data_IF_659977723330
#
_entry.id   IF_659977723330
#
_cell.length_a   1.000
_cell.length_b   1.000
_cell.length_c   1.000
_cell.angle_alpha   90.00
_cell.angle_beta   90.00
_cell.angle_gamma   90.00
#
_symmetry.space_group_name_H-M   'P 1'
#
loop_
_entity.id
_entity.type
_entity.pdbx_description
1 polymer ?
#
# COMPACT_ATOMS: atom_id res chain seq x y z
N UNK A 1 -2.57 25.36 -3.71
CA UNK A 1 -1.53 25.48 -2.72
C UNK A 1 -1.37 24.45 -1.69
N UNK A 2 -0.19 24.04 -1.62
CA UNK A 2 -0.19 22.99 -0.74
C UNK A 2 0.56 23.49 0.50
N UNK A 3 0.23 22.85 1.36
CA UNK A 3 0.57 22.73 3.04
C UNK A 3 0.89 21.68 3.81
N UNK A 4 2.08 21.23 4.38
CA UNK A 4 1.91 20.21 5.12
C UNK A 4 2.35 20.50 6.29
N UNK A 5 1.67 19.66 7.51
CA UNK A 5 1.65 20.10 9.15
C UNK A 5 1.97 18.89 9.69
N UNK A 6 2.53 18.49 10.74
CA UNK A 6 2.88 17.45 11.31
C UNK A 6 2.20 17.75 12.60
N UNK A 7 0.96 16.81 13.19
CA UNK A 7 0.74 16.70 14.01
C UNK A 7 0.59 15.62 15.12
N UNK A 8 1.09 15.86 16.62
CA UNK A 8 1.18 14.86 17.79
C UNK A 8 0.79 13.70 17.51
N UNK A 9 -0.86 13.41 17.09
CA UNK A 9 -1.27 12.58 17.04
C UNK A 9 -2.14 11.97 16.25
N UNK A 10 -2.32 12.92 15.07
CA UNK A 10 -2.98 12.70 13.75
C UNK A 10 -1.44 12.12 12.79
N UNK A 11 -0.19 12.65 12.94
CA UNK A 11 0.57 12.58 12.40
C UNK A 11 0.51 13.71 11.12
N UNK A 12 0.86 13.12 9.79
CA UNK A 12 1.04 14.13 9.00
C UNK A 12 -0.06 14.71 7.98
N UNK A 13 -0.48 15.96 8.23
CA UNK A 13 -1.76 16.28 7.71
C UNK A 13 -1.32 17.58 6.50
N UNK A 14 -1.53 16.94 5.08
CA UNK A 14 -1.61 17.74 4.10
C UNK A 14 -2.83 18.45 3.74
N UNK A 15 -2.58 19.68 3.69
CA UNK A 15 -3.79 20.40 3.13
C UNK A 15 -3.63 21.36 1.82
N UNK A 16 -4.51 21.27 1.24
CA UNK A 16 -4.80 21.40 -0.53
C UNK A 16 -6.28 22.16 -1.15
N UNK A 17 -5.86 23.05 -2.08
CA UNK A 17 -6.63 23.92 -2.90
C UNK A 17 -6.74 22.81 -3.62
N UNK A 18 -8.40 23.09 -4.43
CA UNK A 18 -8.61 22.34 -5.59
C UNK A 18 -10.30 23.26 -5.94
N UNK A 19 -10.02 23.25 -7.34
CA UNK A 19 -10.89 24.00 -8.16
C UNK A 19 -12.68 23.62 -8.21
N UNK A 20 -12.26 21.89 -7.93
CA UNK A 20 -13.33 21.07 -7.99
C UNK A 20 -13.88 20.83 -6.73
N UNK A 21 -13.20 21.22 -5.94
CA UNK A 21 -13.85 20.98 -4.49
C UNK A 21 -14.79 22.09 -4.12
N UNK A 22 -15.85 21.74 -3.76
CA UNK A 22 -17.17 22.63 -3.38
C UNK A 22 -17.41 22.89 -1.84
N UNK A 23 -16.67 22.40 -0.98
CA UNK A 23 -16.79 21.88 0.39
C UNK A 23 -15.69 21.74 1.00
N UNK A 24 -15.43 22.00 2.20
CA UNK A 24 -14.09 21.04 3.05
C UNK A 24 -14.25 20.32 3.03
N UNK A 25 -13.36 19.57 2.84
CA UNK A 25 -13.15 17.51 2.78
C UNK A 25 -12.13 17.22 3.74
N UNK A 26 -12.13 15.98 4.50
CA UNK A 26 -10.98 15.35 4.62
C UNK A 26 -11.29 13.88 4.20
N UNK A 27 -9.45 13.34 3.83
CA UNK A 27 -9.60 12.18 3.49
C UNK A 27 -8.69 11.78 4.00
N UNK A 28 -8.58 9.92 4.57
CA UNK A 28 -7.47 9.62 4.81
C UNK A 28 -7.00 9.17 3.65
N UNK A 29 -5.58 9.17 3.37
CA UNK A 29 -5.40 8.96 1.69
C UNK A 29 -3.55 7.72 2.68
N UNK A 30 -2.98 6.44 2.75
CA UNK A 30 -1.94 6.36 2.85
C UNK A 30 -1.58 6.62 4.21
N UNK A 31 -2.51 6.44 5.15
CA UNK A 31 -2.34 6.58 6.83
C UNK A 31 -2.06 7.90 7.04
N UNK A 32 -1.65 9.21 5.86
CA UNK A 32 -1.76 10.51 6.14
C UNK A 32 -3.00 11.30 5.53
N UNK A 33 -3.59 12.21 6.43
CA UNK A 33 -4.81 12.98 6.36
C UNK A 33 -4.87 14.22 5.46
N UNK A 34 -5.32 14.03 4.12
CA UNK A 34 -5.91 15.40 3.19
C UNK A 34 -6.83 15.42 3.28
N UNK A 35 -6.61 16.98 3.96
CA UNK A 35 -7.81 18.28 3.75
C UNK A 35 -7.45 19.16 2.62
N UNK A 36 -9.09 18.92 1.86
CA UNK A 36 -8.99 19.49 0.73
C UNK A 36 -9.96 21.03 0.74
N UNK A 37 -9.42 21.89 0.43
CA UNK A 37 -10.35 23.41 0.63
C UNK A 37 -10.25 24.13 -0.68
N UNK A 38 -11.96 24.85 -1.40
CA UNK A 38 -12.21 24.90 -2.39
C UNK A 38 -11.60 26.22 -2.46
N UNK A 39 -11.26 26.32 -3.60
CA UNK A 39 -10.57 27.96 -3.96
C UNK A 39 -10.94 28.93 -3.11
N UNK A 40 -9.99 29.99 -2.73
CA UNK A 40 -10.57 30.87 -2.00
C UNK A 40 -10.73 30.41 -0.54
N UNK A 41 -11.23 29.17 -0.10
CA UNK A 41 -11.46 29.04 1.16
C UNK A 41 -10.12 29.11 2.61
N UNK A 42 -10.55 29.46 3.74
CA UNK A 42 -10.12 29.65 4.73
C UNK A 42 -9.03 28.65 5.02
N UNK A 43 -8.05 28.10 5.18
CA UNK A 43 -6.85 27.40 5.92
C UNK A 43 -7.32 27.36 7.56
N UNK A 44 -7.74 28.69 8.33
CA UNK A 44 -8.35 28.58 9.44
C UNK A 44 -9.41 27.18 9.94
N UNK A 45 -10.13 27.69 8.85
CA UNK A 45 -11.10 26.85 8.54
C UNK A 45 -11.12 25.38 8.66
N UNK A 46 -10.06 24.91 7.62
CA UNK A 46 -9.74 23.74 7.82
C UNK A 46 -9.41 23.06 9.40
N UNK A 47 -8.43 24.16 9.56
CA UNK A 47 -7.93 23.24 10.78
C UNK A 47 -8.73 23.20 12.00
N UNK A 48 -9.88 24.11 12.33
CA UNK A 48 -10.69 24.06 13.11
C UNK A 48 -11.91 22.76 12.88
N UNK A 49 -11.96 22.58 11.13
CA UNK A 49 -12.50 20.94 11.10
C UNK A 49 -12.20 19.93 11.18
N UNK A 50 -10.47 20.06 11.28
CA UNK A 50 -9.36 19.40 11.67
C UNK A 50 -10.37 18.25 12.52
N UNK A 51 -10.21 19.58 13.91
CA UNK A 51 -10.12 19.46 15.40
C UNK A 51 -11.85 18.76 15.76
N UNK A 52 -12.63 19.44 15.25
CA UNK A 52 -14.08 19.02 15.60
C UNK A 52 -14.25 17.75 15.16
N UNK A 53 -13.51 16.95 14.32
CA UNK A 53 -13.27 15.53 13.70
C UNK A 53 -12.25 14.75 13.92
N UNK A 54 -11.43 15.19 14.50
CA UNK A 54 -10.28 14.44 15.33
C UNK A 54 -10.37 13.13 16.26
N UNK A 55 -11.41 13.15 17.02
CA UNK A 55 -12.01 11.46 17.13
C UNK A 55 -12.00 10.72 15.99
N UNK A 56 -12.89 11.16 15.19
CA UNK A 56 -13.18 10.07 14.02
C UNK A 56 -12.11 9.76 12.91
N UNK A 57 -10.91 11.24 12.95
CA UNK A 57 -10.10 10.84 11.89
C UNK A 57 -8.95 9.57 12.56
N UNK A 58 -8.95 10.04 13.82
CA UNK A 58 -7.92 8.71 14.75
C UNK A 58 -8.42 7.48 15.21
N UNK A 59 -9.93 7.38 15.49
CA UNK A 59 -10.44 6.39 14.76
C UNK A 59 -10.02 5.52 13.09
N UNK A 60 -10.12 6.41 12.12
CA UNK A 60 -10.15 6.24 11.26
C UNK A 60 -8.66 5.51 10.70
N UNK A 61 -7.23 6.79 11.23
CA UNK A 61 -5.95 6.13 11.05
C UNK A 61 -6.09 4.40 11.72
N UNK A 62 -6.22 4.15 12.87
CA UNK A 62 -6.43 2.96 13.28
C UNK A 62 -6.91 1.60 12.50
N UNK A 63 -8.05 2.12 11.37
CA UNK A 63 -8.64 1.36 10.61
C UNK A 63 -7.74 1.06 9.53
N UNK A 64 -6.95 2.31 8.96
CA UNK A 64 -6.85 2.64 8.05
C UNK A 64 -5.19 3.17 7.89
N UNK A 65 -3.92 2.23 8.63
CA UNK A 65 -2.71 2.28 9.10
C UNK A 65 -2.13 2.54 7.83
N UNK A 66 -1.14 3.42 7.60
CA UNK A 66 -0.01 3.63 6.87
C UNK A 66 0.14 2.77 5.97
N UNK A 67 0.37 2.69 4.73
CA UNK A 67 1.13 1.68 4.10
C UNK A 67 2.81 1.34 4.23
N UNK A 68 2.78 0.46 5.08
CA UNK A 68 4.67 0.15 5.03
C UNK A 68 5.18 0.62 3.10
N UNK A 69 5.71 0.75 3.24
CA UNK A 69 7.12 1.52 1.97
C UNK A 69 7.93 0.65 1.35
N UNK A 70 7.66 -0.40 0.87
CA UNK A 70 8.65 -1.23 0.05
C UNK A 70 10.00 -0.87 -0.42
N UNK A 71 10.96 -0.84 0.28
CA UNK A 71 12.27 -0.39 0.45
C UNK A 71 13.28 -1.41 0.72
N UNK A 72 14.39 -1.29 0.83
CA UNK A 72 15.82 -1.84 0.91
C UNK A 72 15.87 -2.30 2.25
N UNK A 73 15.20 -1.67 2.92
CA UNK A 73 14.69 -1.22 4.57
C UNK A 73 13.82 -2.52 4.95
N UNK A 74 12.87 -2.76 4.03
CA UNK A 74 11.59 -2.96 4.48
C UNK A 74 12.11 -4.73 4.80
N UNK A 75 11.81 -5.38 5.88
CA UNK A 75 12.10 -6.71 6.07
C UNK A 75 10.73 -7.70 5.78
N UNK A 76 10.44 -8.45 4.41
CA UNK A 76 8.76 -9.06 4.61
C UNK A 76 8.77 -10.32 4.79
N UNK A 77 8.77 -11.09 5.47
CA UNK A 77 8.14 -12.25 5.04
C UNK A 77 6.81 -13.09 5.28
N UNK A 78 6.62 -13.60 4.17
CA UNK A 78 5.16 -14.26 3.59
C UNK A 78 5.19 -16.01 3.75
N UNK A 79 4.12 -16.61 3.77
CA UNK A 79 4.59 -17.92 4.21
C UNK A 79 5.12 -18.90 2.97
N UNK A 80 5.38 -18.40 1.86
CA UNK A 80 6.16 -18.82 0.78
C UNK A 80 7.51 -18.78 0.65
N UNK A 81 8.14 -16.97 0.80
CA UNK A 81 8.85 -16.59 0.55
C UNK A 81 9.05 -15.14 1.53
N UNK A 82 10.59 -14.85 1.96
CA UNK A 82 10.82 -13.54 2.09
C UNK A 82 11.25 -12.55 0.87
N UNK A 83 10.73 -11.32 1.03
CA UNK A 83 11.22 -10.03 0.11
C UNK A 83 12.54 -9.72 0.48
N UNK A 84 13.44 -9.63 -0.46
CA UNK A 84 14.65 -8.96 -0.44
C UNK A 84 14.69 -8.10 -1.27
N UNK A 85 14.76 -6.29 -1.15
CA UNK A 85 14.85 -5.43 -2.32
C UNK A 85 16.01 -4.54 -2.00
N UNK A 86 17.09 -4.66 -3.23
CA UNK A 86 18.56 -4.30 -2.91
C UNK A 86 18.66 -3.43 -4.28
N UNK A 87 19.38 -1.96 -4.43
CA UNK A 87 20.03 -1.83 -5.24
C UNK A 87 21.23 -2.50 -5.58
N UNK A 88 21.32 -1.69 -7.44
CA UNK A 88 22.54 -2.14 -8.44
C UNK A 88 22.17 -1.43 -9.49
N UNK A 89 23.50 -1.30 -10.31
CA UNK A 89 23.67 -0.60 -11.14
C UNK A 89 23.11 -0.29 -12.65
N UNK A 90 22.29 -1.05 -12.28
CA UNK A 90 20.90 -1.89 -13.49
C UNK A 90 20.07 -0.50 -14.07
N UNK A 91 19.77 -0.14 -15.25
CA UNK A 91 18.87 0.95 -15.33
C UNK A 91 16.94 0.45 -14.81
N UNK A 92 17.08 -0.71 -14.72
CA UNK A 92 15.35 -1.16 -14.74
C UNK A 92 15.75 -2.12 -13.45
N UNK A 93 13.83 -2.27 -12.99
CA UNK A 93 13.24 -3.10 -11.67
C UNK A 93 13.41 -4.72 -12.43
N UNK A 94 14.42 -5.41 -11.44
CA UNK A 94 14.48 -6.74 -11.84
C UNK A 94 13.87 -7.90 -11.11
N UNK A 95 13.31 -8.88 -10.89
CA UNK A 95 12.87 -9.73 -10.03
C UNK A 95 13.13 -11.43 -10.20
N UNK A 96 13.55 -11.70 -9.16
CA UNK A 96 13.59 -13.11 -9.28
C UNK A 96 13.30 -13.96 -7.66
N UNK A 97 12.52 -15.09 -7.76
CA UNK A 97 12.33 -15.88 -6.97
C UNK A 97 12.65 -17.36 -7.03
N UNK A 98 14.33 -17.62 -6.04
CA UNK A 98 14.03 -18.58 -5.52
C UNK A 98 14.52 -18.93 -4.02
N UNK A 99 15.01 -20.32 -4.18
CA UNK A 99 15.36 -20.52 -2.62
C UNK A 99 14.51 -20.03 -1.45
N UNK A 100 13.03 -19.38 -1.45
CA UNK A 100 11.96 -19.11 -1.10
C UNK A 100 12.76 -17.57 -0.49
N UNK A 101 13.28 -16.89 -1.69
CA UNK A 101 13.83 -15.23 -1.21
C UNK A 101 13.55 -15.03 -2.33
N UNK A 102 12.29 -13.58 -2.66
CA UNK A 102 11.78 -12.92 -3.44
C UNK A 102 12.91 -11.50 -3.80
N UNK A 103 13.91 -11.84 -4.75
CA UNK A 103 15.16 -10.60 -4.94
C UNK A 103 14.04 -9.64 -5.67
N UNK A 104 14.31 -8.53 -5.65
CA UNK A 104 13.82 -7.00 -6.54
C UNK A 104 15.17 -6.34 -6.48
N UNK A 105 16.02 -6.08 -7.61
CA UNK A 105 16.87 -5.57 -7.73
C UNK A 105 16.26 -4.20 -8.25
N UNK A 106 16.74 -2.66 -7.83
CA UNK A 106 16.31 -1.25 -8.35
C UNK A 106 17.58 -0.76 -8.67
N UNK A 107 17.12 0.51 -9.73
CA UNK A 107 17.82 1.22 -9.57
C UNK A 107 19.12 2.00 -8.66
N UNK A 108 20.38 2.08 -8.80
CA UNK A 108 21.18 2.63 -7.64
C UNK A 108 20.68 3.93 -6.99
N UNK A 109 19.67 5.28 -7.88
CA UNK A 109 19.13 5.95 -7.05
C UNK A 109 17.80 6.00 -7.29
N UNK A 110 17.12 4.84 -7.31
CA UNK A 110 15.94 4.84 -6.60
C UNK A 110 15.54 5.64 -5.42
N UNK A 111 14.38 6.42 -5.70
CA UNK A 111 13.61 6.89 -5.07
C UNK A 111 12.60 6.15 -4.37
N UNK A 112 12.19 5.47 -2.87
CA UNK A 112 11.31 4.38 -2.97
C UNK A 112 9.97 5.07 -2.26
N UNK A 113 10.47 6.65 -1.52
CA UNK A 113 8.95 7.46 -1.63
C UNK A 113 8.41 7.82 -2.80
N UNK A 114 8.68 7.69 -3.98
CA UNK A 114 7.89 8.20 -5.14
C UNK A 114 6.94 6.93 -5.20
N UNK A 115 5.89 7.38 -5.61
CA UNK A 115 4.60 6.69 -6.29
C UNK A 115 4.74 5.32 -7.48
N UNK A 116 5.46 6.04 -7.89
CA UNK A 116 6.12 5.48 -9.34
C UNK A 116 6.28 4.08 -9.07
N UNK A 117 7.45 4.42 -8.26
CA UNK A 117 8.53 3.11 -8.03
C UNK A 117 7.79 2.20 -6.81
N UNK A 118 6.80 3.03 -5.89
CA UNK A 118 6.24 2.17 -5.09
C UNK A 118 4.71 1.22 -6.12
N UNK A 119 4.48 1.55 -6.85
CA UNK A 119 3.49 1.01 -7.85
C UNK A 119 4.81 -0.18 -9.04
N UNK A 120 5.55 0.07 -9.23
CA UNK A 120 6.51 -1.33 -9.70
C UNK A 120 6.53 -2.31 -8.96
N UNK A 121 7.20 -1.85 -7.48
CA UNK A 121 7.86 -2.12 -6.74
C UNK A 121 6.58 -3.53 -6.15
N UNK A 122 5.21 -2.73 -6.18
CA UNK A 122 3.54 -3.14 -5.56
C UNK A 122 3.77 -4.43 -6.66
N UNK A 123 3.93 -4.36 -7.75
CA UNK A 123 3.26 -5.50 -8.94
C UNK A 123 4.53 -5.99 -9.39
N UNK A 124 5.71 -6.10 -9.02
CA UNK A 124 6.25 -6.99 -8.86
C UNK A 124 6.33 -7.98 -7.56
N UNK A 125 5.71 -7.42 -6.43
CA UNK A 125 5.67 -8.39 -5.24
C UNK A 125 4.14 -9.37 -5.74
N UNK A 126 3.68 -8.54 -6.38
CA UNK A 126 2.17 -9.12 -6.31
C UNK A 126 2.10 -10.08 -7.66
N UNK A 127 3.04 -9.81 -8.29
CA UNK A 127 3.82 -11.31 -9.58
C UNK A 127 4.17 -12.51 -8.67
N UNK A 128 5.12 -12.25 -7.86
CA UNK A 128 5.07 -13.60 -6.86
C UNK A 128 4.46 -14.06 -6.32
N UNK A 129 3.79 -13.37 -5.79
CA UNK A 129 2.88 -13.63 -4.81
C UNK A 129 1.41 -14.41 -5.66
N UNK A 130 0.98 -13.90 -6.68
CA UNK A 130 0.24 -14.69 -7.68
C UNK A 130 1.13 -16.10 -8.16
N UNK A 131 2.44 -16.12 -8.21
CA UNK A 131 3.26 -17.01 -8.75
C UNK A 131 2.56 -18.34 -8.04
N UNK A 132 3.56 -18.09 -6.70
CA UNK A 132 3.27 -18.90 -5.62
C UNK A 132 2.39 -19.36 -5.34
N UNK A 133 0.87 -18.83 -5.19
CA UNK A 133 -0.51 -19.47 -5.31
C UNK A 133 -0.98 -20.10 -6.12
N UNK A 134 -0.76 -19.81 -7.61
CA UNK A 134 -0.86 -21.02 -8.31
C UNK A 134 -0.17 -22.34 -8.38
N UNK A 135 1.27 -22.24 -7.95
CA UNK A 135 2.02 -23.74 -7.26
C UNK A 135 1.13 -24.20 -6.41
N UNK A 136 1.11 -23.24 -5.06
CA UNK A 136 1.12 -24.37 -3.69
C UNK A 136 -0.94 -24.12 -3.28
N UNK A 137 -1.58 -23.41 -4.06
CA UNK A 137 -2.98 -23.58 -3.49
C UNK A 137 -3.64 -24.69 -4.35
N UNK A 138 -3.37 -25.24 -5.43
CA UNK A 138 -4.03 -26.41 -5.96
C UNK A 138 -3.95 -27.54 -5.29
N UNK A 139 -2.69 -28.04 -4.54
CA UNK A 139 -3.02 -29.09 -3.85
C UNK A 139 -3.04 -29.31 -2.20
N UNK A 140 -2.57 -28.10 -1.85
CA UNK A 140 -4.06 -27.99 -0.55
C UNK A 140 -5.04 -28.15 -0.87
N UNK A 141 -5.47 -27.40 -1.81
CA UNK A 141 -7.29 -27.47 -2.10
C UNK A 141 -7.41 -28.66 -2.33
N UNK A 142 -7.15 -29.84 -3.00
CA UNK A 142 -7.37 -31.08 -3.29
C UNK A 142 -7.26 -31.70 -2.08
N UNK A 143 -6.06 -31.61 -0.93
CA UNK A 143 -6.13 -31.88 0.16
C UNK A 143 -6.78 -31.60 1.37
N UNK A 144 -7.73 -30.49 1.13
CA UNK A 144 -8.62 -30.05 1.69
C UNK A 144 -10.10 -30.81 1.68
N UNK A 145 -10.13 -30.85 -0.26
CA UNK A 145 -11.80 -31.53 -0.48
C UNK A 145 -11.38 -33.15 -0.07
N UNK A 146 -10.04 -33.66 -0.11
CA UNK A 146 -10.21 -35.00 0.37
C UNK A 146 -10.45 -35.42 1.68
N UNK A 147 -10.10 -34.50 2.66
CA UNK A 147 -10.34 -34.48 4.05
C UNK A 147 -11.91 -34.40 4.29
N UNK A 148 -12.74 -33.28 3.60
CA UNK A 148 -13.78 -33.11 4.11
C UNK A 148 -15.17 -33.41 2.74
N UNK A 149 -14.32 -34.52 2.07
CA UNK A 149 -15.43 -35.56 1.32
C UNK A 149 -16.21 -34.37 0.08
N UNK A 150 -15.59 -33.30 -0.06
CA UNK A 150 -16.44 -32.62 -1.57
C UNK A 150 -15.25 -32.33 -2.57
N UNK A 151 -16.02 -32.21 -3.89
CA UNK A 151 -15.25 -32.68 -5.38
C UNK A 151 -16.08 -31.39 -5.70
N UNK A 152 -14.53 -30.72 -6.83
CA UNK A 152 -14.52 -29.28 -7.44
C UNK A 152 -14.35 -29.71 -8.94
N UNK A 153 -14.31 -29.44 -10.12
CA UNK A 153 -14.11 -29.54 -11.20
C UNK A 153 -13.03 -28.70 -11.98
N UNK A 154 -12.81 -27.63 -10.82
CA UNK A 154 -11.79 -26.61 -11.45
C UNK A 154 -11.47 -25.21 -10.35
N UNK A 155 -10.10 -25.04 -10.59
CA UNK A 155 -9.58 -24.13 -9.40
C UNK A 155 -8.91 -23.10 -10.49
N UNK A 156 -9.59 -21.46 -10.20
CA UNK A 156 -9.17 -20.70 -10.76
C UNK A 156 -8.79 -19.77 -9.32
N UNK A 157 -7.04 -19.29 -9.88
CA UNK A 157 -6.75 -17.81 -8.90
C UNK A 157 -6.89 -17.11 -9.14
N UNK A 158 -7.63 -15.97 -8.37
CA UNK A 158 -7.72 -14.10 -8.82
C UNK A 158 -7.57 -13.55 -7.75
N UNK A 159 -7.16 -12.54 -8.09
CA UNK A 159 -7.14 -11.60 -7.17
C UNK A 159 -8.53 -10.95 -6.71
N UNK A 160 -8.58 -10.66 -5.40
CA UNK A 160 -9.83 -9.69 -5.12
C UNK A 160 -9.52 -8.61 -5.29
N UNK A 161 -10.52 -7.80 -5.54
CA UNK A 161 -10.50 -6.29 -5.84
C UNK A 161 -11.22 -6.25 -4.31
N UNK A 162 -10.73 -5.34 -3.28
CA UNK A 162 -10.87 -4.08 -2.06
C UNK A 162 -11.03 -3.37 -2.68
#
# INVERSE_FOLDING_TARGET
MERKIDDKQLGRITIRESARATRYTLKISRGEIVGVIPIGGSEKRMLHFIEENRAKLLASLKRHPAREILSDKLELQTFSFSLHIFRTDRSGFYMSLQGGVLHIACPEKTNFEDERVQKVLLQLFKKALRHEACRLLPDRLKQLANLHGFNFSDIKITGSRT
#
